data_IF_117743416090
#
_entry.id   IF_117743416090
#
_cell.length_a   1.000
_cell.length_b   1.000
_cell.length_c   1.000
_cell.angle_alpha   90.00
_cell.angle_beta   90.00
_cell.angle_gamma   90.00
#
_symmetry.space_group_name_H-M   'P 1'
#
loop_
_entity.id
_entity.type
_entity.pdbx_description
1 polymer ?
#
# COMPACT_ATOMS: atom_id res chain seq x y z
N UNK A 1 -12.61 42.53 37.13
CA UNK A 1 -12.26 42.49 35.38
C UNK A 1 -11.60 40.92 35.61
N UNK A 2 -12.17 39.71 34.92
CA UNK A 2 -12.01 38.41 35.24
C UNK A 2 -10.84 38.35 34.31
N UNK A 3 -9.69 37.66 34.65
CA UNK A 3 -8.47 37.20 34.07
C UNK A 3 -9.02 35.75 33.70
N UNK A 4 -9.07 36.11 32.13
CA UNK A 4 -9.52 34.49 31.35
C UNK A 4 -8.18 33.90 31.00
N UNK A 5 -7.55 32.88 32.22
CA UNK A 5 -6.39 32.11 31.24
C UNK A 5 -7.54 31.17 30.82
N UNK A 6 -6.96 30.66 29.43
CA UNK A 6 -7.46 30.20 28.54
C UNK A 6 -6.45 28.28 28.73
N UNK A 7 -7.17 27.53 29.13
CA UNK A 7 -6.43 25.92 29.35
C UNK A 7 -6.19 25.44 28.18
N UNK A 8 -4.80 25.52 27.83
CA UNK A 8 -4.20 24.70 26.40
C UNK A 8 -4.18 23.50 26.73
N UNK A 9 -5.28 22.76 26.95
CA UNK A 9 -5.24 21.46 26.61
C UNK A 9 -5.60 20.65 25.30
N UNK A 10 -4.27 20.60 24.68
CA UNK A 10 -4.44 19.70 23.40
C UNK A 10 -3.83 18.12 23.83
N UNK A 11 -5.13 17.69 24.21
CA UNK A 11 -4.34 16.06 24.69
C UNK A 11 -4.03 15.38 23.93
N UNK A 12 -2.77 15.53 23.58
CA UNK A 12 -2.08 14.90 22.92
C UNK A 12 -1.89 13.20 23.64
N UNK A 13 -2.76 12.39 22.83
CA UNK A 13 -3.17 11.05 23.59
C UNK A 13 -2.06 10.51 22.78
N UNK A 14 -0.89 9.86 24.11
CA UNK A 14 0.23 9.31 23.61
C UNK A 14 0.31 8.23 23.13
N UNK A 15 -0.16 7.61 21.92
CA UNK A 15 -0.30 6.37 21.67
C UNK A 15 0.84 5.30 22.13
N UNK A 16 2.01 5.63 22.41
CA UNK A 16 2.98 4.84 22.32
C UNK A 16 2.87 3.87 23.15
N UNK A 17 1.75 4.00 24.26
CA UNK A 17 2.01 2.56 25.64
C UNK A 17 0.68 1.93 24.79
N UNK A 18 -0.36 2.02 24.23
CA UNK A 18 -1.63 1.33 23.99
C UNK A 18 -1.46 -0.17 23.65
N UNK A 19 -1.89 -0.62 24.48
CA UNK A 19 -1.81 -2.49 24.12
C UNK A 19 -2.78 -3.20 23.31
N UNK A 20 -2.81 -3.85 22.18
CA UNK A 20 -4.19 -4.20 21.90
C UNK A 20 -4.99 -4.71 22.73
N UNK A 21 -6.29 -5.12 22.92
CA UNK A 21 -7.24 -5.88 23.79
C UNK A 21 -6.74 -7.19 23.42
N UNK A 22 -7.02 -8.31 24.60
CA UNK A 22 -6.15 -9.88 24.11
C UNK A 22 -6.45 -10.39 22.65
N UNK A 23 -7.50 -10.36 22.66
CA UNK A 23 -8.32 -10.82 21.39
C UNK A 23 -7.63 -10.37 19.79
N UNK A 24 -6.78 -8.95 19.66
CA UNK A 24 -6.13 -8.41 18.74
C UNK A 24 -4.83 -8.83 19.03
N UNK A 25 -4.29 -9.55 19.96
CA UNK A 25 -2.70 -9.73 20.18
C UNK A 25 -2.22 -10.26 18.83
N UNK A 26 -2.42 -11.25 18.80
CA UNK A 26 -2.07 -12.47 17.39
C UNK A 26 -2.42 -11.54 16.06
N UNK A 27 -3.60 -11.01 15.82
CA UNK A 27 -3.80 -10.41 14.59
C UNK A 27 -2.88 -9.42 14.60
N UNK A 28 -2.90 -8.53 15.22
CA UNK A 28 -1.64 -7.17 15.37
C UNK A 28 0.55 -7.96 15.42
N UNK A 29 0.28 -8.98 15.84
CA UNK A 29 1.15 -9.52 15.33
C UNK A 29 1.64 -9.90 13.98
N UNK A 30 0.67 -10.58 13.38
CA UNK A 30 0.60 -11.14 11.68
C UNK A 30 0.30 -9.65 11.16
N UNK A 31 -0.29 -8.88 11.49
CA UNK A 31 -0.36 -7.21 10.89
C UNK A 31 1.05 -6.88 10.31
N UNK A 32 2.12 -7.34 11.76
CA UNK A 32 3.40 -6.71 11.55
C UNK A 32 4.52 -7.30 10.60
N UNK A 33 4.08 -8.79 10.82
CA UNK A 33 5.15 -9.85 10.31
C UNK A 33 4.40 -9.29 8.81
N UNK A 34 3.19 -9.63 8.32
CA UNK A 34 2.70 -9.49 6.59
C UNK A 34 3.29 -7.97 6.44
N UNK A 35 3.41 -7.11 7.22
CA UNK A 35 3.44 -5.36 6.53
C UNK A 35 5.41 -5.24 6.36
N UNK A 36 6.13 -6.47 7.02
CA UNK A 36 7.37 -6.27 6.83
C UNK A 36 7.72 -6.93 5.25
N UNK A 37 6.31 -7.66 4.60
CA UNK A 37 7.13 -8.70 3.24
C UNK A 37 7.69 -7.70 2.42
N UNK A 38 9.11 -8.74 1.40
CA UNK A 38 9.43 -8.17 0.53
C UNK A 38 9.80 -9.49 -0.57
N UNK A 39 10.75 -9.29 -2.15
CA UNK A 39 11.10 -10.11 -2.71
C UNK A 39 11.98 -11.51 -1.71
N UNK A 40 12.74 -10.70 -0.58
CA UNK A 40 13.41 -11.41 0.40
C UNK A 40 13.47 -12.50 1.22
N UNK A 41 12.22 -11.96 1.84
CA UNK A 41 11.89 -13.10 2.88
C UNK A 41 10.39 -13.17 3.02
N UNK A 42 9.81 -13.36 2.00
CA UNK A 42 8.19 -13.79 1.39
C UNK A 42 7.94 -15.33 1.92
N UNK A 43 8.97 -16.10 1.49
CA UNK A 43 8.99 -17.52 2.47
C UNK A 43 9.01 -17.56 3.43
N UNK A 44 9.81 -16.95 4.40
CA UNK A 44 9.58 -16.68 5.73
C UNK A 44 8.67 -16.46 6.48
N UNK A 45 7.96 -15.04 5.64
CA UNK A 45 6.57 -14.65 5.77
C UNK A 45 5.74 -15.69 6.10
N UNK A 46 5.36 -16.24 4.83
CA UNK A 46 4.18 -17.31 4.22
C UNK A 46 4.68 -18.35 5.77
N UNK A 47 5.32 -19.05 5.78
CA UNK A 47 5.38 -20.21 7.03
C UNK A 47 5.29 -19.52 8.39
N UNK A 48 5.38 -18.20 8.79
CA UNK A 48 5.01 -17.24 9.86
C UNK A 48 3.60 -17.30 9.91
N UNK A 49 2.94 -16.91 9.08
CA UNK A 49 1.28 -16.52 8.99
C UNK A 49 0.60 -17.99 9.00
N UNK A 50 1.20 -18.84 8.31
CA UNK A 50 0.65 -20.48 8.05
C UNK A 50 0.89 -21.24 9.68
N UNK A 51 2.10 -20.92 10.44
CA UNK A 51 1.71 -21.54 11.67
C UNK A 51 0.96 -20.81 12.43
N UNK A 52 0.72 -19.52 12.92
CA UNK A 52 -0.44 -18.91 13.33
C UNK A 52 -1.73 -19.08 13.25
N UNK A 53 -1.87 -19.56 12.07
CA UNK A 53 -3.31 -20.14 11.38
C UNK A 53 -3.45 -21.70 11.60
N UNK A 54 -2.18 -22.83 12.00
CA UNK A 54 -2.58 -23.55 12.21
C UNK A 54 -2.36 -23.62 13.75
N UNK A 55 -1.66 -23.21 14.62
CA UNK A 55 -2.00 -22.86 15.98
C UNK A 55 -3.48 -22.03 16.63
N UNK A 56 -4.49 -22.30 15.54
CA UNK A 56 -5.42 -21.70 15.77
C UNK A 56 -5.50 -20.15 16.49
N UNK A 57 -3.86 -19.28 16.35
CA UNK A 57 -4.23 -18.22 17.00
C UNK A 57 -4.96 -16.91 16.61
N UNK A 58 -5.03 -17.53 15.22
CA UNK A 58 -5.77 -16.24 14.43
C UNK A 58 -6.57 -17.20 12.86
N UNK A 59 -7.88 -17.13 12.72
CA UNK A 59 -8.81 -17.76 11.30
C UNK A 59 -7.62 -17.50 10.11
N UNK A 60 -7.86 -18.00 9.12
CA UNK A 60 -7.50 -18.16 8.05
C UNK A 60 -7.75 -16.39 7.30
N UNK A 61 -9.39 -16.21 7.52
CA UNK A 61 -10.00 -15.24 6.88
C UNK A 61 -9.09 -13.83 7.59
N UNK A 62 -8.95 -13.83 8.67
CA UNK A 62 -8.20 -12.84 9.05
C UNK A 62 -6.58 -12.59 8.63
N UNK A 63 -5.92 -13.77 8.15
CA UNK A 63 -4.76 -13.52 7.68
C UNK A 63 -5.18 -12.85 6.16
N UNK A 64 -5.92 -13.70 5.53
CA UNK A 64 -6.26 -13.61 4.41
C UNK A 64 -6.49 -11.63 3.94
N UNK A 65 -7.78 -11.36 5.01
CA UNK A 65 -8.12 -9.78 5.21
C UNK A 65 -7.11 -9.17 5.16
N UNK A 66 -6.11 -9.41 6.26
CA UNK A 66 -4.98 -8.69 6.26
C UNK A 66 -4.02 -8.19 5.08
N UNK A 67 -4.11 -9.36 4.08
CA UNK A 67 -3.12 -9.19 3.33
C UNK A 67 -4.17 -8.56 2.10
N UNK A 68 -5.10 -8.41 2.05
CA UNK A 68 -5.92 -7.78 1.14
C UNK A 68 -6.22 -6.47 1.46
N UNK A 69 -6.24 -5.68 2.66
CA UNK A 69 -5.78 -4.44 3.53
C UNK A 69 -4.24 -4.06 2.82
N UNK A 70 -3.39 -4.53 3.34
CA UNK A 70 -2.25 -4.06 3.01
C UNK A 70 -1.88 -4.35 1.09
N UNK A 71 -2.52 -4.96 0.48
CA UNK A 71 -2.31 -5.31 -1.06
C UNK A 71 -2.77 -4.07 -1.68
N UNK A 72 -3.60 -3.03 -0.95
CA UNK A 72 -4.36 -1.85 -1.28
C UNK A 72 -3.86 -0.65 -0.74
N UNK A 73 -3.02 -0.56 0.17
CA UNK A 73 -1.81 0.20 0.64
C UNK A 73 -0.64 0.26 -0.07
N UNK A 74 -0.19 -0.83 -0.14
CA UNK A 74 1.44 -1.49 -0.56
C UNK A 74 0.97 -1.90 -2.65
N UNK A 75 0.46 -0.83 -3.14
CA UNK A 75 -0.12 -0.95 -4.44
C UNK A 75 1.24 -1.35 -5.18
N UNK A 76 2.31 -0.96 -5.13
CA UNK A 76 3.42 -1.60 -5.35
C UNK A 76 4.51 -2.38 -5.40
N UNK A 77 3.81 -3.23 -3.99
CA UNK A 77 4.76 -4.83 -3.76
C UNK A 77 2.98 -5.49 -4.13
N UNK A 78 2.02 -5.17 -4.65
CA UNK A 78 0.78 -5.93 -5.20
C UNK A 78 0.93 -7.60 -5.05
N UNK A 79 2.34 -8.15 -5.87
CA UNK A 79 3.05 -9.65 -6.89
C UNK A 79 3.22 -10.08 -5.91
N UNK A 80 3.75 -9.32 -4.26
CA UNK A 80 3.96 -9.87 -3.56
C UNK A 80 2.86 -10.34 -2.46
N UNK A 81 1.99 -9.40 -2.55
CA UNK A 81 0.80 -9.74 -1.91
C UNK A 81 -0.16 -10.96 -2.45
N UNK A 82 -0.15 -11.32 -3.67
CA UNK A 82 -0.70 -11.90 -4.60
C UNK A 82 -0.15 -13.31 -4.23
N UNK A 83 1.29 -13.52 -4.13
CA UNK A 83 2.38 -14.51 -3.96
C UNK A 83 2.00 -15.13 -2.24
N UNK A 84 1.98 -13.50 -1.35
CA UNK A 84 1.54 -14.85 -0.20
C UNK A 84 -0.07 -15.42 -0.42
N UNK A 85 -0.86 -14.84 -0.63
CA UNK A 85 -2.16 -15.20 -0.29
C UNK A 85 -2.62 -15.94 -1.46
N UNK A 86 -1.62 -16.19 -2.64
CA UNK A 86 -2.00 -17.98 -2.88
C UNK A 86 -1.17 -18.77 -2.18
N UNK A 87 -0.06 -18.79 -1.18
CA UNK A 87 0.92 -19.87 -1.21
C UNK A 87 0.10 -20.13 0.14
N UNK A 88 -1.02 -19.09 1.14
CA UNK A 88 -1.70 -19.77 2.39
C UNK A 88 -3.12 -20.36 1.73
N UNK A 89 -3.73 -19.62 0.77
CA UNK A 89 -5.13 -20.28 -0.01
C UNK A 89 -4.69 -21.56 -0.10
N UNK A 90 -3.59 -22.24 -0.72
CA UNK A 90 -3.60 -23.06 -0.98
C UNK A 90 -3.22 -23.97 -0.12
N UNK A 91 -2.01 -24.10 0.64
CA UNK A 91 -2.06 -24.52 2.14
C UNK A 91 -3.26 -25.50 2.57
N UNK A 92 -4.57 -24.47 2.85
CA UNK A 92 -5.76 -24.36 3.53
C UNK A 92 -6.74 -24.63 2.69
N UNK A 93 -6.16 -24.85 1.16
CA UNK A 93 -7.60 -24.98 0.34
C UNK A 93 -8.31 -24.30 0.23
N UNK A 94 -8.38 -22.87 0.39
CA UNK A 94 -9.65 -21.61 0.64
C UNK A 94 -9.51 -20.77 -0.19
N UNK A 95 -10.54 -20.49 -0.87
CA UNK A 95 -10.96 -20.07 -2.06
C UNK A 95 -12.23 -18.65 -1.37
N UNK A 96 -11.49 -17.77 -1.46
CA UNK A 96 -12.15 -15.90 -0.64
C UNK A 96 -11.21 -14.47 -1.66
N UNK A 97 -12.81 -14.58 -2.25
CA UNK A 97 -12.30 -13.63 -2.73
C UNK A 97 -12.00 -12.17 -2.03
N UNK A 98 -10.73 -11.63 -2.64
CA UNK A 98 -10.59 -10.52 -1.69
C UNK A 98 -11.11 -8.99 -2.31
N UNK A 99 -11.31 -7.95 -1.48
CA UNK A 99 -12.23 -6.57 -1.83
C UNK A 99 -11.12 -5.86 -2.50
N UNK A 100 -10.14 -6.35 -3.09
CA UNK A 100 -8.74 -5.37 -3.95
C UNK A 100 -9.40 -6.01 -5.06
N UNK A 101 -9.71 -5.15 -6.21
CA UNK A 101 -9.90 -6.04 -6.97
C UNK A 101 -9.02 -6.28 -7.74
N UNK A 102 -7.84 -5.49 -8.00
CA UNK A 102 -6.57 -5.48 -8.69
C UNK A 102 -5.93 -7.04 -8.10
N UNK A 103 -5.79 -7.43 -6.50
CA UNK A 103 -5.56 -8.76 -6.25
C UNK A 103 -6.55 -9.61 -6.26
N UNK A 104 -7.25 -9.58 -6.44
CA UNK A 104 -8.50 -10.40 -7.30
C UNK A 104 -8.52 -11.02 -8.62
N UNK A 105 -8.02 -9.96 -9.51
CA UNK A 105 -7.88 -10.15 -10.67
C UNK A 105 -6.36 -11.05 -10.97
N UNK A 106 -5.32 -10.53 -10.42
CA UNK A 106 -4.26 -11.19 -10.29
C UNK A 106 -4.39 -12.57 -9.96
N UNK A 107 -4.81 -13.23 -8.66
CA UNK A 107 -5.02 -14.36 -8.43
C UNK A 107 -6.47 -14.84 -9.20
N UNK A 108 -7.36 -14.57 -10.34
CA UNK A 108 -8.07 -14.71 -11.44
C UNK A 108 -6.75 -15.82 -12.61
N UNK A 109 -6.40 -14.73 -12.81
CA UNK A 109 -5.20 -14.88 -13.58
C UNK A 109 -4.17 -16.13 -13.41
N UNK A 110 -4.09 -16.57 -12.06
CA UNK A 110 -3.46 -17.31 -11.62
C UNK A 110 -4.21 -19.33 -11.29
N UNK A 111 -5.75 -18.77 -11.90
CA UNK A 111 -6.39 -19.93 -12.01
C UNK A 111 -7.57 -19.51 -10.75
N UNK A 112 -7.56 -19.13 -9.63
CA UNK A 112 -8.46 -18.59 -8.93
C UNK A 112 -9.92 -18.40 -8.91
N UNK A 113 -10.93 -19.38 -8.85
CA UNK A 113 -12.28 -18.71 -9.71
C UNK A 113 -13.29 -18.29 -8.47
N UNK A 114 -13.83 -17.18 -8.77
CA UNK A 114 -14.41 -16.12 -7.48
C UNK A 114 -16.22 -16.26 -8.52
N UNK A 115 -17.24 -16.41 -7.53
CA UNK A 115 -18.32 -16.37 -7.87
C UNK A 115 -18.67 -14.93 -8.78
N UNK A 116 -19.49 -15.11 -9.73
CA UNK A 116 -19.65 -13.84 -10.56
C UNK A 116 -18.97 -12.70 -10.69
N UNK A 117 -17.08 -13.09 -10.53
CA UNK A 117 -16.15 -12.23 -10.62
C UNK A 117 -15.74 -12.39 -12.08
N UNK A 118 -15.42 -11.33 -13.20
CA UNK A 118 -14.69 -10.88 -14.17
C UNK A 118 -13.68 -9.69 -13.80
N UNK A 119 -12.24 -10.07 -14.76
CA UNK A 119 -11.63 -9.64 -14.27
C UNK A 119 -11.53 -8.16 -15.21
N UNK A 120 -11.71 -6.95 -14.22
CA UNK A 120 -11.84 -5.70 -14.94
C UNK A 120 -10.76 -4.79 -15.53
N UNK A 121 -9.81 -5.45 -15.30
CA UNK A 121 -8.08 -4.93 -16.35
C UNK A 121 -7.37 -5.75 -16.30
N UNK A 122 -6.47 -5.86 -17.03
CA UNK A 122 -5.48 -7.01 -17.22
C UNK A 122 -4.28 -6.95 -16.01
N UNK A 123 -3.55 -7.91 -15.92
CA UNK A 123 -2.39 -7.68 -15.38
C UNK A 123 -1.58 -7.25 -15.45
N UNK A 124 -1.07 -6.80 -17.05
CA UNK A 124 -0.08 -5.51 -16.99
C UNK A 124 -0.38 -4.30 -16.56
N UNK A 125 -1.93 -3.76 -16.57
CA UNK A 125 -2.34 -2.63 -16.19
C UNK A 125 -2.58 -2.14 -14.90
N UNK A 126 -2.42 -3.67 -13.71
CA UNK A 126 -2.06 -3.71 -12.50
C UNK A 126 -1.10 -3.45 -11.91
N UNK A 127 -0.09 -4.13 -12.67
CA UNK A 127 1.76 -4.27 -12.61
C UNK A 127 2.12 -2.25 -12.92
N UNK A 128 1.78 -2.16 -13.81
CA UNK A 128 2.03 -0.41 -14.04
C UNK A 128 1.04 0.36 -13.18
N UNK A 129 1.03 1.45 -12.28
CA UNK A 129 0.16 1.71 -11.66
C UNK A 129 -0.23 3.41 -12.72
N UNK A 130 0.46 3.46 -13.43
CA UNK A 130 0.41 4.44 -14.84
C UNK A 130 0.82 3.94 -15.88
N UNK A 131 0.49 4.63 -16.71
CA UNK A 131 0.87 3.99 -18.31
C UNK A 131 2.41 4.44 -18.08
N UNK A 132 3.12 3.63 -18.62
CA UNK A 132 4.69 4.38 -19.43
C UNK A 132 4.77 5.39 -20.21
N UNK A 133 3.52 5.98 -20.73
CA UNK A 133 3.75 7.30 -21.45
C UNK A 133 2.95 8.63 -20.85
N UNK A 134 2.82 8.22 -19.39
CA UNK A 134 2.81 9.21 -18.27
C UNK A 134 4.00 10.00 -17.78
N UNK A 135 4.33 10.93 -17.25
CA UNK A 135 5.49 11.09 -16.12
C UNK A 135 5.55 10.41 -14.80
N UNK A 136 4.11 10.31 -14.48
CA UNK A 136 3.75 9.68 -12.90
C UNK A 136 4.28 8.60 -12.80
N UNK A 137 4.21 7.68 -13.89
CA UNK A 137 4.80 6.25 -13.96
C UNK A 137 6.15 6.24 -13.80
N UNK A 138 6.98 6.98 -14.19
CA UNK A 138 8.25 6.58 -13.92
C UNK A 138 8.50 7.87 -12.65
N UNK A 139 7.73 9.27 -12.22
CA UNK A 139 7.42 9.37 -10.24
C UNK A 139 7.49 7.78 -9.46
N UNK A 140 5.96 7.32 -9.69
CA UNK A 140 5.59 6.48 -8.71
C UNK A 140 6.88 4.89 -8.84
N UNK A 141 7.79 4.94 -9.75
CA UNK A 141 8.86 3.96 -10.00
C UNK A 141 9.87 4.17 -9.56
N UNK A 142 9.98 5.95 -8.96
CA UNK A 142 11.20 6.95 -8.64
C UNK A 142 12.11 6.53 -9.83
N UNK A 143 11.99 6.76 -10.87
CA UNK A 143 13.01 6.52 -12.45
C UNK A 143 13.40 8.42 -12.80
N UNK A 144 14.01 8.83 -11.66
CA UNK A 144 14.41 10.26 -12.00
C UNK A 144 15.07 10.70 -13.33
N UNK A 145 16.22 10.15 -13.28
CA UNK A 145 16.65 10.40 -14.84
C UNK A 145 16.24 10.32 -15.90
N UNK A 146 15.38 9.37 -15.74
CA UNK A 146 14.24 8.92 -17.16
C UNK A 146 13.16 9.85 -17.23
N UNK A 147 12.49 10.36 -15.87
CA UNK A 147 11.67 11.48 -15.92
C UNK A 147 12.58 12.86 -16.35
N UNK A 148 13.35 13.08 -16.04
CA UNK A 148 14.59 14.46 -16.79
C UNK A 148 14.71 14.20 -18.07
N UNK A 149 14.95 13.12 -18.79
CA UNK A 149 15.27 13.37 -19.40
C UNK A 149 14.17 13.24 -20.82
N UNK A 150 13.22 12.32 -20.51
CA UNK A 150 11.70 12.57 -21.33
C UNK A 150 10.50 13.72 -21.21
N UNK A 151 10.81 14.25 -19.93
CA UNK A 151 9.67 15.39 -19.62
C UNK A 151 10.34 16.37 -18.61
N UNK A 152 11.39 17.08 -19.86
CA UNK A 152 12.03 18.30 -19.06
C UNK A 152 11.70 19.42 -18.72
N UNK A 153 10.11 19.75 -19.61
CA UNK A 153 9.14 20.82 -18.93
C UNK A 153 8.27 20.79 -18.04
N UNK A 154 8.17 19.74 -17.49
CA UNK A 154 7.26 18.93 -16.73
C UNK A 154 6.81 19.82 -15.64
N UNK A 155 5.55 20.44 -15.37
CA UNK A 155 5.14 21.83 -14.35
C UNK A 155 5.01 20.35 -13.33
N UNK A 156 5.45 20.69 -11.95
CA UNK A 156 4.95 19.98 -10.81
C UNK A 156 4.05 19.93 -9.94
N UNK A 157 3.50 21.12 -10.10
CA UNK A 157 2.38 21.88 -9.46
C UNK A 157 1.14 21.56 -9.85
N UNK A 158 0.96 21.40 -11.49
CA UNK A 158 -0.55 20.88 -12.15
C UNK A 158 -0.90 19.77 -11.98
N UNK A 159 -2.05 18.94 -11.73
CA UNK A 159 -2.46 17.73 -11.51
C UNK A 159 -3.02 17.92 -13.32
N UNK A 160 -2.64 15.97 -13.54
CA UNK A 160 -2.04 15.51 -14.32
C UNK A 160 -3.53 14.29 -14.53
N UNK A 161 -4.19 14.64 -15.68
CA UNK A 161 -4.94 14.20 -15.73
C UNK A 161 -6.98 14.56 -14.39
N UNK A 162 -6.24 15.32 -13.91
CA UNK A 162 -7.19 16.56 -12.87
C UNK A 162 -7.19 15.10 -11.41
N UNK A 163 -6.19 14.57 -11.72
CA UNK A 163 -5.97 13.37 -10.88
C UNK A 163 -5.30 14.04 -9.60
N UNK A 164 -4.00 13.51 -9.77
CA UNK A 164 -2.94 14.16 -9.00
C UNK A 164 -1.40 15.09 -9.13
N UNK A 165 -0.55 15.65 -8.73
CA UNK A 165 0.28 16.93 -8.98
C UNK A 165 1.57 15.60 -9.05
N UNK A 166 2.44 16.16 -10.04
CA UNK A 166 3.50 14.98 -10.09
C UNK A 166 4.40 14.85 -8.41
N UNK A 167 3.97 16.22 -7.99
CA UNK A 167 4.75 16.34 -6.48
C UNK A 167 3.95 15.04 -5.28
N UNK A 168 3.07 15.41 -5.59
CA UNK A 168 2.19 14.99 -4.72
C UNK A 168 1.87 12.94 -5.21
N UNK A 169 2.62 12.78 -6.54
CA UNK A 169 2.59 11.54 -6.41
C UNK A 169 3.62 10.83 -5.97
N UNK A 170 4.87 11.60 -5.97
CA UNK A 170 6.45 11.37 -5.48
C UNK A 170 6.21 10.92 -4.38
N UNK A 171 5.22 11.77 -3.27
CA UNK A 171 5.06 11.81 -1.72
C UNK A 171 3.92 10.14 -1.49
N UNK A 172 2.68 10.21 -2.14
CA UNK A 172 2.30 8.88 -2.72
C UNK A 172 2.88 7.62 -2.24
N UNK A 173 4.26 7.71 -3.08
CA UNK A 173 4.64 6.44 -3.51
C UNK A 173 5.83 6.45 -2.79
N UNK A 174 6.55 6.96 -1.94
CA UNK A 174 7.63 7.01 -1.29
C UNK A 174 8.42 7.46 -2.47
N UNK A 175 8.69 8.14 -3.58
CA UNK A 175 9.60 8.27 -4.47
C UNK A 175 10.57 9.04 -3.94
N UNK A 176 11.48 9.10 -3.15
CA UNK A 176 12.53 10.05 -2.89
C UNK A 176 13.37 10.73 -3.77
N UNK A 177 13.86 9.77 -4.95
CA UNK A 177 14.81 10.93 -6.00
C UNK A 177 14.01 11.95 -6.60
N UNK A 178 12.78 11.38 -6.82
CA UNK A 178 11.85 12.44 -7.84
C UNK A 178 11.83 13.83 -6.57
N UNK A 179 10.90 12.88 -5.48
CA UNK A 179 10.68 13.96 -4.24
C UNK A 179 11.26 14.87 -4.38
N UNK A 180 12.68 14.41 -4.00
CA UNK A 180 14.01 15.66 -3.63
C UNK A 180 14.77 16.54 -4.65
N UNK A 181 14.03 15.65 -5.72
CA UNK A 181 14.80 16.66 -7.38
C UNK A 181 13.36 17.82 -7.77
N UNK A 182 12.46 17.24 -7.32
CA UNK A 182 10.94 18.60 -7.31
C UNK A 182 11.31 19.48 -6.78
N UNK A 183 11.61 19.20 -5.24
CA UNK A 183 11.63 19.93 -4.62
C UNK A 183 12.68 20.71 -4.23
N UNK A 184 13.85 20.46 -4.83
CA UNK A 184 14.89 21.22 -4.82
C UNK A 184 14.59 22.61 -6.29
N UNK A 185 13.67 22.07 -7.21
CA UNK A 185 13.38 22.83 -8.41
C UNK A 185 12.04 23.69 -7.79
N UNK A 186 11.72 23.84 -6.25
CA UNK A 186 11.13 24.58 -5.88
C UNK A 186 9.38 24.27 -5.57
N UNK A 187 9.42 22.66 -5.68
CA UNK A 187 7.62 22.11 -5.19
C UNK A 187 7.04 22.48 -4.24
N UNK A 188 6.20 23.17 -4.08
CA UNK A 188 5.21 23.42 -2.90
C UNK A 188 4.53 22.43 -2.34
N UNK A 189 4.96 22.24 -0.99
CA UNK A 189 4.01 21.15 -0.31
C UNK A 189 2.91 21.94 0.21
N UNK A 190 1.51 21.45 0.30
CA UNK A 190 0.23 22.04 0.17
C UNK A 190 -0.18 21.13 1.49
N UNK A 191 -1.48 21.32 1.83
CA UNK A 191 -2.58 20.59 2.68
C UNK A 191 -2.92 19.92 2.48
N UNK A 192 -3.01 19.65 0.68
CA UNK A 192 -3.46 18.40 0.01
C UNK A 192 -1.95 17.04 -0.02
N UNK A 193 -1.30 17.79 -0.39
CA UNK A 193 0.06 17.05 -0.25
C UNK A 193 0.33 15.78 1.50
N UNK A 194 0.08 16.60 2.48
CA UNK A 194 0.03 15.64 3.69
C UNK A 194 -1.06 14.46 3.76
N UNK A 195 -2.38 14.41 2.64
CA UNK A 195 -3.19 13.44 2.81
C UNK A 195 -2.61 12.21 1.70
N UNK A 196 -1.30 12.45 1.00
CA UNK A 196 -0.48 11.64 0.26
C UNK A 196 0.06 10.48 1.18
N UNK A 197 1.21 11.11 2.43
CA UNK A 197 2.18 10.85 3.30
C UNK A 197 0.98 9.58 4.23
N UNK A 198 1.85 8.23 4.09
CA UNK A 198 1.72 6.96 4.25
C UNK A 198 2.48 6.64 5.34
#
# INVERSE_FOLDING_TARGET
MLDSQVPSNENYTDFKNIKPMEIFNYPNQVSKIIWGINSNNILQISSQVMDFIKEIKIPIQMALYLIDVFSSIREKEIKLFEELYEMISNEFSCIIKPENVKLATLLYHKGFRFEEFKPPMTEEDIINIYSKESPLYYIAWDKVDELKNKFSNLNFDKKIDGKITPFDCAIKYGSELCFNYMKNLGADYTKESSNYAV
#
